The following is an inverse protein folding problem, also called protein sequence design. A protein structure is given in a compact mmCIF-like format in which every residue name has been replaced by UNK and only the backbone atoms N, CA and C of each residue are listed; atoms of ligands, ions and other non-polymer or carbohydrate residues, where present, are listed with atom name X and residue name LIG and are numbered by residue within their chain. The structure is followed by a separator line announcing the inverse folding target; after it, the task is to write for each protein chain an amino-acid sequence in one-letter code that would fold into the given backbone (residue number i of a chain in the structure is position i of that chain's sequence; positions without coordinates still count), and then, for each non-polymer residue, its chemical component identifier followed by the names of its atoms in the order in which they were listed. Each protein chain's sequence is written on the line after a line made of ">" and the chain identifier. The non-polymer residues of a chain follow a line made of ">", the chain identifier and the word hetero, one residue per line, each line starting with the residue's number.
data_IF_349186937400
#
_entry.id   IF_349186937400
#
_cell.length_a   1.000
_cell.length_b   1.000
_cell.length_c   1.000
_cell.angle_alpha   90.00
_cell.angle_beta   90.00
_cell.angle_gamma   90.00
#
_symmetry.space_group_name_H-M   'P 1'
#
loop_
_entity.id
_entity.type
_entity.pdbx_description
1 polymer ?
#
# COMPACT_ATOMS: atom_id res chain seq x y z
N UNK A 1 -49.43 -23.39 3.19
CA UNK A 1 -49.21 -22.60 4.40
C UNK A 1 -47.49 -22.74 4.40
N UNK A 2 -46.90 -21.61 3.62
CA UNK A 2 -45.56 -21.76 3.32
C UNK A 2 -45.11 -21.06 5.11
N UNK A 3 -44.33 -21.73 5.72
CA UNK A 3 -43.70 -21.44 7.08
C UNK A 3 -41.90 -20.93 6.35
N UNK A 4 -42.30 -19.02 6.48
CA UNK A 4 -40.99 -18.92 6.39
C UNK A 4 -40.40 -18.83 7.32
N UNK A 5 -39.11 -19.23 7.10
CA UNK A 5 -38.13 -19.73 7.99
C UNK A 5 -37.17 -17.94 8.54
N UNK A 6 -38.13 -16.95 9.23
CA UNK A 6 -37.62 -15.39 9.19
C UNK A 6 -36.06 -15.45 9.47
N UNK A 7 -35.20 -16.12 10.35
CA UNK A 7 -33.69 -16.00 10.66
C UNK A 7 -32.97 -16.67 9.68
N UNK A 8 -33.30 -17.02 8.48
CA UNK A 8 -32.43 -17.58 7.23
C UNK A 8 -32.78 -16.31 6.55
N UNK A 9 -33.92 -15.66 6.05
CA UNK A 9 -34.61 -14.55 5.36
C UNK A 9 -33.77 -13.72 5.67
N UNK A 10 -33.52 -12.82 6.85
CA UNK A 10 -32.93 -11.80 7.82
C UNK A 10 -31.10 -11.69 6.87
N UNK A 11 -31.00 -13.03 7.85
CA UNK A 11 -29.25 -13.54 7.33
C UNK A 11 -29.29 -13.06 6.17
N UNK A 12 -29.79 -13.69 5.03
CA UNK A 12 -29.70 -12.93 3.38
C UNK A 12 -29.63 -11.93 3.05
N UNK A 13 -31.02 -11.35 3.72
CA UNK A 13 -31.27 -9.77 3.67
C UNK A 13 -29.85 -8.98 3.97
N UNK A 14 -29.65 -9.76 5.36
CA UNK A 14 -28.50 -8.60 5.35
C UNK A 14 -26.71 -8.90 4.98
N UNK A 15 -26.56 -10.32 4.33
CA UNK A 15 -25.83 -10.14 3.26
C UNK A 15 -25.84 -9.59 2.29
N UNK A 16 -26.86 -9.05 1.46
CA UNK A 16 -27.32 -8.22 0.40
C UNK A 16 -26.82 -7.36 0.14
N UNK A 17 -27.40 -6.62 1.98
CA UNK A 17 -26.89 -5.16 2.21
C UNK A 17 -25.60 -4.83 2.30
N UNK A 18 -24.83 -5.79 2.84
CA UNK A 18 -23.20 -6.26 2.80
C UNK A 18 -22.75 -6.20 0.98
N UNK A 19 -23.32 -6.67 0.33
CA UNK A 19 -22.77 -6.69 -1.08
C UNK A 19 -23.13 -5.57 -1.41
N UNK A 20 -23.49 -4.56 -1.29
CA UNK A 20 -24.27 -3.40 -2.09
C UNK A 20 -23.37 -2.06 -0.79
N UNK A 21 -22.71 -2.77 0.32
CA UNK A 21 -21.41 -1.55 0.20
C UNK A 21 -20.60 -1.00 -0.98
N UNK A 22 -20.86 -0.22 -1.39
CA UNK A 22 -20.04 -0.06 -2.58
C UNK A 22 -18.37 0.29 -2.34
N UNK A 23 -17.46 -0.55 -3.20
CA UNK A 23 -16.40 0.01 -3.19
C UNK A 23 -16.11 1.46 -2.88
N UNK A 24 -15.79 1.62 -1.66
CA UNK A 24 -15.13 2.86 -1.57
C UNK A 24 -14.21 2.80 -2.47
N UNK A 25 -14.07 3.15 -3.37
CA UNK A 25 -13.26 3.82 -4.20
C UNK A 25 -13.18 5.36 -3.59
N UNK A 26 -12.26 5.70 -3.07
CA UNK A 26 -11.95 6.86 -2.95
C UNK A 26 -11.35 7.72 -4.26
N UNK A 27 -12.36 8.25 -4.74
CA UNK A 27 -12.07 9.43 -6.06
C UNK A 27 -11.01 10.07 -5.30
N UNK A 28 -9.75 10.56 -6.18
CA UNK A 28 -9.34 11.34 -6.13
C UNK A 28 -9.39 13.04 -5.84
N UNK A 29 -10.43 13.42 -4.36
CA UNK A 29 -11.45 14.79 -5.12
C UNK A 29 -10.68 15.95 -5.14
N UNK A 30 -9.91 16.27 -5.14
CA UNK A 30 -8.86 17.35 -5.26
C UNK A 30 -7.08 16.88 -5.91
N UNK A 31 -6.43 18.15 -6.37
CA UNK A 31 -5.29 17.95 -6.85
C UNK A 31 -4.28 18.02 -5.41
N UNK A 32 -4.93 18.54 -5.16
CA UNK A 32 -4.25 18.46 -3.19
C UNK A 32 -4.57 17.45 -2.63
N UNK A 33 -5.38 16.94 -2.51
CA UNK A 33 -5.15 15.48 -2.50
C UNK A 33 -4.16 14.58 -3.12
N UNK A 34 -4.34 14.53 -4.29
CA UNK A 34 -3.40 13.85 -5.19
C UNK A 34 -1.98 14.01 -4.37
N UNK A 35 -1.42 15.49 -4.03
CA UNK A 35 -0.24 15.93 -4.08
C UNK A 35 0.13 14.89 -2.30
N UNK A 36 -0.69 15.55 -1.76
CA UNK A 36 -0.75 14.92 0.08
C UNK A 36 -0.88 13.40 -0.07
N UNK A 37 -1.58 12.28 -0.64
CA UNK A 37 -1.23 11.06 -0.88
C UNK A 37 0.27 10.99 -1.41
N UNK A 38 0.62 11.46 -2.76
CA UNK A 38 1.71 11.56 -3.37
C UNK A 38 3.07 11.71 -2.37
N UNK A 39 2.81 12.71 -1.67
CA UNK A 39 3.73 12.75 -0.87
C UNK A 39 3.89 12.05 0.30
N UNK A 40 3.37 11.71 1.31
CA UNK A 40 3.23 10.79 2.05
C UNK A 40 3.61 8.96 1.79
N UNK A 41 2.99 8.75 0.56
CA UNK A 41 3.54 7.36 0.23
C UNK A 41 4.87 7.77 -0.45
N UNK A 42 5.42 8.75 -1.13
CA UNK A 42 6.96 8.99 -1.30
C UNK A 42 8.06 8.51 -0.32
N UNK A 43 7.33 9.07 0.38
CA UNK A 43 8.17 9.01 1.82
C UNK A 43 8.17 7.52 2.65
N UNK A 44 7.04 6.93 2.30
CA UNK A 44 6.85 5.48 2.50
C UNK A 44 7.52 4.51 2.12
N UNK A 45 8.10 4.91 0.63
CA UNK A 45 8.94 4.26 -0.23
C UNK A 45 10.29 4.52 0.30
N UNK A 46 10.84 5.76 0.58
CA UNK A 46 11.82 5.68 1.33
C UNK A 46 12.10 4.99 2.58
N UNK A 47 11.51 5.37 3.46
CA UNK A 47 11.82 4.44 4.85
C UNK A 47 11.62 2.95 4.04
N UNK A 48 10.80 2.34 3.39
CA UNK A 48 10.95 0.82 3.20
C UNK A 48 12.49 0.31 2.72
N UNK A 49 13.03 1.17 2.10
CA UNK A 49 14.33 1.21 1.19
C UNK A 49 15.06 1.22 2.22
N UNK A 50 15.47 2.13 3.28
CA UNK A 50 16.46 2.36 4.09
C UNK A 50 16.02 0.83 5.14
N UNK A 51 14.98 0.52 5.48
CA UNK A 51 14.53 -0.86 6.29
C UNK A 51 15.04 -1.70 5.44
N UNK A 52 14.64 -2.16 4.13
CA UNK A 52 15.33 -3.29 3.78
C UNK A 52 17.10 -3.31 3.54
N UNK A 53 17.33 -1.78 3.10
CA UNK A 53 18.70 -1.88 3.12
C UNK A 53 19.57 -2.33 4.46
N UNK A 54 18.95 -1.88 5.89
CA UNK A 54 19.45 -2.54 6.79
C UNK A 54 19.43 -4.07 7.20
N UNK A 55 18.39 -4.62 6.66
CA UNK A 55 18.57 -5.90 6.42
C UNK A 55 19.32 -6.88 5.25
N UNK A 56 19.30 -6.25 4.32
CA UNK A 56 20.62 -6.44 3.20
C UNK A 56 21.59 -6.31 4.37
N UNK A 57 22.38 -5.71 5.29
CA UNK A 57 23.61 -5.34 5.95
C UNK A 57 23.40 -6.69 6.73
N UNK A 58 22.58 -7.00 7.71
CA UNK A 58 22.32 -7.82 8.79
C UNK A 58 22.58 -9.44 7.25
N UNK A 59 22.06 -9.55 6.45
CA UNK A 59 22.18 -10.64 5.62
C UNK A 59 24.00 -10.77 5.15
N UNK A 60 24.57 -9.78 4.64
CA UNK A 60 25.86 -9.97 4.83
C UNK A 60 26.68 -10.70 5.97
N UNK A 61 26.18 -9.61 6.64
CA UNK A 61 26.98 -10.17 8.59
C UNK A 61 26.98 -11.48 8.57
N UNK A 62 25.52 -12.32 8.53
CA UNK A 62 25.15 -13.41 8.95
C UNK A 62 25.82 -14.67 7.54
N UNK A 63 26.25 -13.87 6.67
CA UNK A 63 26.57 -14.99 5.30
C UNK A 63 25.64 -15.73 4.57
N UNK A 64 24.34 -14.92 4.76
CA UNK A 64 22.70 -15.54 3.82
C UNK A 64 23.25 -14.48 2.08
N UNK A 65 23.70 -15.32 1.46
CA UNK A 65 23.66 -14.35 0.03
C UNK A 65 22.37 -14.37 -0.51
N UNK A 66 22.07 -15.67 -0.10
CA UNK A 66 20.35 -15.54 -0.77
C UNK A 66 19.65 -14.39 -0.43
N UNK A 67 19.48 -14.48 0.99
CA UNK A 67 18.63 -13.26 1.47
C UNK A 67 19.11 -11.69 1.20
N UNK A 68 20.63 -11.74 0.81
CA UNK A 68 21.05 -10.61 0.47
C UNK A 68 20.51 -10.32 -1.19
N UNK A 69 20.59 -11.13 -1.64
CA UNK A 69 20.32 -10.92 -3.15
C UNK A 69 18.54 -10.78 -2.86
N UNK A 70 17.60 -11.36 -2.04
CA UNK A 70 16.26 -10.84 -2.11
C UNK A 70 16.35 -9.28 -2.00
N UNK A 71 16.84 -8.53 -0.92
CA UNK A 71 16.70 -7.51 -0.68
C UNK A 71 16.89 -6.60 -1.62
N UNK A 72 18.18 -7.20 -2.32
CA UNK A 72 18.62 -6.45 -3.30
C UNK A 72 17.53 -6.23 -4.51
N UNK A 73 16.86 -7.10 -4.91
CA UNK A 73 16.19 -7.01 -5.53
C UNK A 73 14.74 -6.17 -5.30
N UNK A 74 14.46 -6.59 -4.21
CA UNK A 74 13.07 -6.00 -3.57
C UNK A 74 13.56 -4.24 -3.15
N UNK A 75 14.76 -3.76 -2.83
CA UNK A 75 15.29 -2.51 -2.98
C UNK A 75 15.39 -1.56 -4.30
N UNK A 76 15.94 -2.49 -5.16
CA UNK A 76 15.64 -1.92 -7.05
C UNK A 76 14.18 -1.68 -7.18
N UNK A 77 13.53 -3.03 -6.74
CA UNK A 77 11.84 -2.73 -7.27
C UNK A 77 11.05 -1.02 -6.99
N UNK A 78 11.65 -1.18 -5.46
CA UNK A 78 10.68 0.25 -4.82
C UNK A 78 11.92 1.29 -5.22
N UNK A 79 13.35 1.28 -5.59
CA UNK A 79 13.64 2.51 -5.68
C UNK A 79 13.39 2.70 -7.22
N UNK A 80 12.71 2.06 -8.30
CA UNK A 80 12.13 2.31 -9.43
C UNK A 80 10.92 2.78 -9.73
N UNK A 81 9.86 2.14 -8.56
CA UNK A 81 8.90 3.34 -8.38
C UNK A 81 8.69 4.67 -7.67
N UNK A 82 9.93 4.85 -6.95
CA UNK A 82 9.91 6.02 -6.38
C UNK A 82 10.48 6.88 -7.50
N UNK A 83 11.44 6.53 -8.50
CA UNK A 83 12.12 7.09 -9.81
C UNK A 83 11.08 7.41 -10.70
N UNK A 84 9.88 6.68 -11.07
CA UNK A 84 8.66 6.42 -12.03
C UNK A 84 7.92 7.37 -11.57
N UNK A 85 7.49 7.59 -10.35
CA UNK A 85 6.52 8.62 -9.55
C UNK A 85 7.00 9.93 -9.12
N UNK A 86 8.49 10.37 -9.82
CA UNK A 86 9.33 12.03 -9.47
C UNK A 86 9.10 11.94 -8.04
N UNK A 87 9.41 11.14 -7.19
CA UNK A 87 9.22 11.62 -5.21
C UNK A 87 10.45 12.52 -5.27
N UNK A 88 11.25 12.64 -5.65
CA UNK A 88 11.92 13.61 -5.12
C UNK A 88 11.17 14.92 -5.51
N UNK A 89 10.54 15.40 -6.56
CA UNK A 89 9.42 16.37 -6.46
C UNK A 89 9.05 16.73 -5.44
N UNK A 90 7.94 15.66 -5.16
CA UNK A 90 6.98 15.56 -3.99
C UNK A 90 7.67 15.80 -2.66
N UNK A 91 8.90 15.21 -2.52
CA UNK A 91 9.92 15.57 -1.25
C UNK A 91 10.06 16.72 -0.84
N UNK A 92 10.23 17.32 -1.73
CA UNK A 92 11.32 18.37 -1.68
C UNK A 92 10.85 19.83 -1.90
N UNK A 93 9.15 19.83 -2.26
CA UNK A 93 8.37 21.10 -2.85
C UNK A 93 7.23 20.83 -2.06
N UNK A 94 7.08 20.05 -0.98
CA UNK A 94 5.96 20.06 0.02
C UNK A 94 6.22 20.42 1.47
N UNK A 95 7.16 21.13 1.86
CA UNK A 95 7.56 21.76 2.91
C UNK A 95 6.23 22.77 2.81
N UNK A 96 5.15 22.99 3.29
CA UNK A 96 4.46 23.82 4.09
C UNK A 96 3.93 23.63 5.17
#
# INVERSE_FOLDING_TARGET
>A
MIKINYRKGFIFFVMVLLLNLSPVNSEVISVEDEQVFLTEYCKTLVNEIEKSYQKQIEAVERKRTSDFNKMGRWIYGISDVFANLNCSYYINNYEY
#
